data_IF_158902413259
#
_entry.id   IF_158902413259
#
_cell.length_a   1.000
_cell.length_b   1.000
_cell.length_c   1.000
_cell.angle_alpha   90.00
_cell.angle_beta   90.00
_cell.angle_gamma   90.00
#
_symmetry.space_group_name_H-M   'P 1'
#
loop_
_entity.id
_entity.type
_entity.pdbx_description
1 polymer ?
#
# COMPACT_ATOMS: atom_id res chain seq x y z
N UNK A 1 65.58 -29.73 18.90
CA UNK A 1 64.68 -28.60 19.29
C UNK A 1 64.60 -28.06 17.98
N UNK A 2 65.98 -27.23 17.24
CA UNK A 2 65.81 -26.13 15.91
C UNK A 2 64.87 -26.82 15.08
N UNK A 3 65.05 -27.94 14.65
CA UNK A 3 63.72 -28.56 13.67
C UNK A 3 62.52 -28.07 13.71
N UNK A 4 61.89 -28.56 14.67
CA UNK A 4 60.46 -28.24 15.60
C UNK A 4 60.57 -26.71 15.35
N UNK A 5 61.19 -25.92 15.73
CA UNK A 5 60.89 -24.47 16.26
C UNK A 5 60.77 -23.63 14.62
N UNK A 6 61.87 -24.11 13.75
CA UNK A 6 61.89 -23.59 11.92
C UNK A 6 60.58 -24.54 11.41
N UNK A 7 59.75 -25.35 11.57
CA UNK A 7 58.53 -25.65 11.52
C UNK A 7 57.45 -24.38 11.83
N UNK A 8 57.72 -24.52 13.22
CA UNK A 8 56.58 -23.49 13.89
C UNK A 8 56.76 -21.90 13.05
N UNK A 9 58.10 -21.92 12.62
CA UNK A 9 57.99 -20.35 11.85
C UNK A 9 57.58 -20.43 10.97
N UNK A 10 57.89 -21.42 10.05
CA UNK A 10 57.33 -21.63 8.79
C UNK A 10 55.73 -21.48 8.28
N UNK A 11 55.23 -22.31 9.35
CA UNK A 11 53.67 -22.17 9.52
C UNK A 11 53.43 -20.80 9.69
N UNK A 12 53.94 -20.38 10.32
CA UNK A 12 53.42 -18.55 11.13
C UNK A 12 53.71 -17.94 10.23
N UNK A 13 54.72 -18.07 9.29
CA UNK A 13 54.71 -17.31 8.11
C UNK A 13 53.78 -17.36 7.01
N UNK A 14 53.92 -18.58 7.10
CA UNK A 14 52.51 -19.41 6.18
C UNK A 14 51.17 -18.37 5.95
N UNK A 15 50.77 -18.41 7.71
CA UNK A 15 49.03 -18.10 7.95
C UNK A 15 49.63 -16.44 8.04
N UNK A 16 50.57 -16.30 8.33
CA UNK A 16 50.17 -14.35 7.73
C UNK A 16 50.50 -14.11 6.34
N UNK A 17 51.48 -14.59 5.86
CA UNK A 17 51.36 -14.34 4.19
C UNK A 17 49.99 -14.80 3.60
N UNK A 18 49.20 -16.15 4.12
CA UNK A 18 47.97 -16.09 3.83
C UNK A 18 46.82 -14.84 4.35
N UNK A 19 46.66 -14.50 5.62
CA UNK A 19 45.89 -13.25 6.04
C UNK A 19 46.38 -12.09 5.60
N UNK A 20 47.92 -11.75 5.07
CA UNK A 20 47.66 -10.84 4.24
C UNK A 20 47.36 -10.51 2.46
N UNK A 21 47.07 -11.89 1.95
CA UNK A 21 47.00 -12.05 0.84
C UNK A 21 45.04 -11.54 1.06
N UNK A 22 44.55 -12.53 1.62
CA UNK A 22 43.02 -12.16 1.65
C UNK A 22 42.83 -10.93 2.36
N UNK A 23 43.47 -10.42 2.85
CA UNK A 23 43.63 -8.80 3.40
C UNK A 23 43.53 -7.92 1.92
N UNK A 24 44.15 -8.14 1.29
CA UNK A 24 44.75 -7.53 0.01
C UNK A 24 43.59 -7.99 -0.81
N UNK A 25 43.21 -8.88 -1.02
CA UNK A 25 41.94 -9.20 -2.18
C UNK A 25 40.54 -8.55 -1.65
N UNK A 26 40.16 -7.99 -0.38
CA UNK A 26 39.19 -7.72 0.22
C UNK A 26 39.37 -6.22 -0.23
N UNK A 27 40.71 -6.23 0.17
CA UNK A 27 40.99 -4.38 -0.48
C UNK A 27 40.65 -3.88 -2.02
N UNK A 28 40.88 -5.01 -2.60
CA UNK A 28 41.07 -4.76 -4.22
C UNK A 28 39.42 -5.15 -4.55
N UNK A 29 38.61 -6.09 -3.77
CA UNK A 29 37.18 -5.77 -4.32
C UNK A 29 36.50 -5.00 -3.81
N UNK A 30 37.07 -4.50 -2.76
CA UNK A 30 36.21 -2.66 -2.20
C UNK A 30 37.04 -1.69 -2.68
N UNK A 31 38.18 -1.61 -3.59
CA UNK A 31 38.37 -0.66 -5.06
C UNK A 31 38.08 -0.60 -6.27
N UNK A 32 37.43 -1.90 -6.51
CA UNK A 32 36.62 -2.32 -7.92
C UNK A 32 35.31 -1.88 -7.53
N UNK A 33 34.82 -1.55 -6.25
CA UNK A 33 33.32 -0.95 -6.34
C UNK A 33 34.24 0.68 -6.63
N UNK A 34 33.74 0.92 -7.92
CA UNK A 34 33.57 2.45 -9.02
C UNK A 34 33.28 3.14 -8.03
N UNK A 35 33.58 3.83 -7.27
CA UNK A 35 33.21 5.31 -6.64
C UNK A 35 32.28 5.50 -7.87
N UNK A 36 31.03 5.70 -8.33
CA UNK A 36 30.10 6.31 -9.44
C UNK A 36 29.74 7.61 -8.57
N UNK A 37 30.82 8.23 -9.31
CA UNK A 37 30.49 9.67 -9.03
C UNK A 37 29.09 10.15 -9.60
N UNK A 38 28.62 10.41 -8.70
CA UNK A 38 26.77 10.70 -9.46
C UNK A 38 26.43 11.70 -10.38
N UNK A 39 26.65 11.46 -11.47
CA UNK A 39 26.16 11.57 -12.44
C UNK A 39 25.15 12.80 -12.16
N UNK A 40 25.53 13.91 -12.35
CA UNK A 40 24.29 14.90 -12.73
C UNK A 40 23.40 14.86 -13.42
N UNK A 41 22.56 13.50 -13.32
CA UNK A 41 21.41 13.63 -14.47
C UNK A 41 20.19 14.43 -14.23
N UNK A 42 20.96 15.13 -15.49
CA UNK A 42 19.24 15.87 -15.81
C UNK A 42 18.39 15.46 -17.11
N UNK A 43 17.40 14.90 -16.42
CA UNK A 43 16.37 14.86 -17.58
C UNK A 43 15.60 13.23 -17.18
N UNK A 44 14.42 13.07 -17.66
CA UNK A 44 13.77 11.84 -17.42
C UNK A 44 13.76 10.99 -18.84
N UNK A 45 14.45 10.24 -18.46
CA UNK A 45 14.68 9.41 -19.29
C UNK A 45 13.93 7.94 -19.53
N UNK A 46 13.22 7.48 -21.13
CA UNK A 46 12.47 7.04 -21.13
C UNK A 46 12.78 5.10 -20.71
N UNK A 47 13.86 4.78 -20.66
CA UNK A 47 14.47 3.75 -20.82
C UNK A 47 14.05 2.89 -19.36
N UNK A 48 13.67 3.16 -18.04
CA UNK A 48 13.22 2.83 -17.24
C UNK A 48 12.11 2.76 -16.67
N UNK A 49 11.65 2.34 -18.09
CA UNK A 49 9.87 2.01 -17.45
C UNK A 49 9.97 0.45 -17.69
N UNK A 50 9.55 0.07 -16.49
CA UNK A 50 8.53 -1.27 -15.93
C UNK A 50 7.05 -0.71 -16.09
N UNK A 51 5.98 -2.09 -17.12
CA UNK A 51 4.85 -1.92 -17.97
C UNK A 51 3.60 -1.78 -16.15
N UNK A 52 4.69 -1.66 -15.43
CA UNK A 52 3.78 -2.26 -14.28
C UNK A 52 2.34 -1.01 -13.87
N UNK A 53 2.48 -0.01 -14.23
CA UNK A 53 1.77 1.34 -13.91
C UNK A 53 0.69 1.24 -15.34
N UNK A 54 1.29 0.64 -16.42
CA UNK A 54 0.69 0.78 -17.94
C UNK A 54 -0.66 -0.66 -18.03
N UNK A 55 -0.56 -1.54 -17.08
CA UNK A 55 -1.91 -2.83 -17.24
C UNK A 55 -3.34 -1.79 -16.74
N UNK A 56 -2.97 -0.76 -16.30
CA UNK A 56 -4.05 -0.53 -15.76
C UNK A 56 -5.34 0.74 -17.57
N UNK A 57 -4.51 0.86 -18.11
CA UNK A 57 -4.94 1.67 -19.60
C UNK A 57 -5.65 0.71 -20.53
N UNK A 58 -5.93 -0.64 -20.67
CA UNK A 58 -6.62 -1.35 -21.56
C UNK A 58 -8.26 -1.48 -20.67
N UNK A 59 -8.23 -1.53 -19.42
CA UNK A 59 -10.01 -1.26 -19.06
C UNK A 59 -10.31 -0.16 -18.62
N UNK A 60 -10.62 0.99 -19.12
CA UNK A 60 -10.99 1.85 -18.68
C UNK A 60 -12.11 2.59 -18.81
N UNK A 61 -13.02 1.27 -19.59
CA UNK A 61 -14.60 1.23 -19.44
C UNK A 61 -15.00 0.16 -18.28
N UNK A 62 -14.43 -0.44 -17.99
CA UNK A 62 -14.97 -1.02 -16.58
C UNK A 62 -14.64 -0.60 -15.25
N UNK A 63 -14.05 0.08 -15.28
CA UNK A 63 -13.49 1.01 -13.72
C UNK A 63 -14.65 2.38 -13.59
N UNK A 64 -15.01 3.04 -14.62
CA UNK A 64 -15.56 4.15 -14.47
C UNK A 64 -17.09 4.24 -13.50
N UNK A 65 -17.11 3.64 -12.74
CA UNK A 65 -18.40 3.35 -11.84
C UNK A 65 -18.24 2.66 -10.61
N UNK A 66 -17.14 1.96 -9.91
CA UNK A 66 -16.27 1.15 -9.09
C UNK A 66 -15.96 1.75 -7.61
N UNK A 67 -15.04 2.68 -7.93
CA UNK A 67 -14.32 3.54 -6.96
C UNK A 67 -14.93 4.89 -6.52
N UNK A 68 -16.33 5.26 -6.12
CA UNK A 68 -16.60 6.27 -5.75
C UNK A 68 -17.21 5.78 -4.39
N UNK A 69 -16.68 6.42 -3.24
CA UNK A 69 -17.25 6.97 -2.26
C UNK A 69 -18.35 7.50 -1.88
N UNK A 70 -19.22 7.21 -1.22
CA UNK A 70 -20.82 7.91 -0.72
C UNK A 70 -20.19 9.44 0.09
N UNK A 71 -21.34 10.50 -0.23
CA UNK A 71 -21.15 11.30 0.33
C UNK A 71 -20.94 11.23 2.12
N UNK A 72 -19.61 12.04 2.47
CA UNK A 72 -19.47 12.32 3.72
C UNK A 72 -18.15 10.99 4.00
N UNK A 73 -17.68 10.27 3.04
CA UNK A 73 -16.44 9.17 3.02
C UNK A 73 -15.12 9.84 2.66
N UNK A 74 -14.63 9.82 3.17
CA UNK A 74 -12.92 10.02 2.46
C UNK A 74 -12.18 8.42 1.73
N UNK A 75 -12.81 8.16 0.74
CA UNK A 75 -12.61 7.40 0.01
C UNK A 75 -11.31 6.39 0.40
N UNK A 76 -11.08 5.62 1.44
CA UNK A 76 -10.26 4.82 1.66
C UNK A 76 -10.50 3.96 3.00
N UNK A 77 -10.73 4.38 4.22
CA UNK A 77 -11.38 3.94 5.12
C UNK A 77 -12.14 5.36 5.74
N UNK A 78 -13.13 4.77 7.14
CA UNK A 78 -13.28 5.57 8.04
C UNK A 78 -12.55 5.74 9.19
N UNK A 79 -12.60 7.58 9.65
CA UNK A 79 -11.83 8.00 10.60
C UNK A 79 -12.56 7.23 11.93
N UNK A 80 -11.45 7.16 12.85
CA UNK A 80 -12.29 6.88 14.13
C UNK A 80 -12.89 8.23 15.28
N UNK A 81 -13.37 7.95 15.76
CA UNK A 81 -13.90 8.68 17.00
C UNK A 81 -12.31 9.79 17.30
N UNK A 82 -12.72 11.21 17.65
CA UNK A 82 -11.64 11.73 17.91
C UNK A 82 -10.98 11.64 19.39
N UNK A 83 -9.92 11.24 19.80
CA UNK A 83 -9.92 10.89 21.78
C UNK A 83 -9.57 11.87 22.28
N UNK A 84 -10.02 12.91 21.84
CA UNK A 84 -9.99 14.53 22.27
C UNK A 84 -11.02 15.60 22.10
N UNK A 85 -10.94 16.37 22.82
CA UNK A 85 -12.03 17.31 22.68
C UNK A 85 -11.90 18.13 21.44
N UNK A 86 -12.73 19.25 20.53
CA UNK A 86 -12.79 19.41 19.23
C UNK A 86 -11.92 20.47 19.66
N UNK A 87 -11.48 21.23 20.76
CA UNK A 87 -10.92 22.66 20.78
C UNK A 87 -9.56 22.04 21.55
N UNK A 88 -8.92 21.12 22.15
CA UNK A 88 -8.06 20.19 22.08
C UNK A 88 -7.43 20.34 20.52
N UNK A 89 -8.45 19.58 19.66
CA UNK A 89 -7.87 18.96 18.70
C UNK A 89 -7.26 20.58 17.33
N UNK A 90 -7.72 21.71 17.75
CA UNK A 90 -7.82 22.61 17.10
C UNK A 90 -6.45 23.24 17.66
N UNK A 91 -6.20 23.33 18.64
CA UNK A 91 -4.71 23.73 19.22
C UNK A 91 -3.50 22.98 18.91
N UNK A 92 -4.09 21.54 18.64
CA UNK A 92 -2.56 20.60 18.50
C UNK A 92 -2.58 21.29 16.59
N UNK A 93 -3.70 21.12 16.31
CA UNK A 93 -3.59 21.61 14.28
C UNK A 93 -3.46 23.32 13.74
N UNK A 94 -3.33 23.85 14.53
CA UNK A 94 -2.34 25.24 15.03
C UNK A 94 -0.87 25.15 15.30
N UNK A 95 -0.49 24.21 16.03
CA UNK A 95 0.84 23.95 16.14
C UNK A 95 1.78 23.57 14.79
N UNK A 96 0.99 22.67 14.19
CA UNK A 96 0.91 21.90 13.25
C UNK A 96 1.31 22.33 11.40
N UNK A 97 1.66 23.59 11.74
CA UNK A 97 1.56 23.96 9.60
C UNK A 97 2.54 23.75 8.97
N UNK A 98 3.18 22.55 9.15
CA UNK A 98 3.97 22.46 7.96
C UNK A 98 4.56 20.86 7.74
N UNK A 99 5.03 20.46 6.97
CA UNK A 99 5.41 18.92 6.60
C UNK A 99 6.07 18.10 7.65
N UNK A 100 5.00 17.48 8.90
CA UNK A 100 6.04 17.09 10.00
C UNK A 100 6.48 15.69 9.54
N UNK A 101 7.90 15.07 9.66
CA UNK A 101 8.37 14.23 8.77
C UNK A 101 8.25 12.87 10.26
N UNK A 102 7.54 11.42 9.35
CA UNK A 102 7.32 10.48 10.47
C UNK A 102 8.45 9.96 11.01
N UNK A 103 8.45 9.67 11.86
CA UNK A 103 8.79 8.64 13.28
C UNK A 103 9.79 7.55 12.74
N UNK A 104 11.07 6.66 12.60
CA UNK A 104 11.53 5.56 12.67
C UNK A 104 10.36 4.42 12.77
N UNK A 105 10.48 3.87 11.74
CA UNK A 105 9.66 2.69 12.15
C UNK A 105 10.70 1.32 13.05
N UNK A 106 10.01 0.35 13.73
CA UNK A 106 10.71 -0.43 14.68
C UNK A 106 9.72 -1.42 14.87
N UNK A 107 10.42 -2.74 14.29
CA UNK A 107 9.92 -4.12 14.59
C UNK A 107 10.93 -4.60 15.87
N UNK A 108 11.13 -3.89 16.63
CA UNK A 108 11.89 -4.46 17.91
C UNK A 108 11.52 -5.37 18.89
N UNK A 109 9.73 -5.45 18.81
CA UNK A 109 8.83 -6.24 19.45
C UNK A 109 8.58 -7.48 18.49
N UNK A 110 8.95 -7.65 17.24
CA UNK A 110 8.68 -8.57 16.14
C UNK A 110 9.32 -9.78 16.35
N UNK A 111 8.37 -11.26 15.76
CA UNK A 111 9.34 -12.02 15.92
C UNK A 111 9.94 -12.17 14.22
N UNK A 112 10.70 -13.23 14.60
CA UNK A 112 11.36 -13.57 13.00
C UNK A 112 10.54 -13.48 12.22
N UNK A 113 9.09 -14.32 12.72
CA UNK A 113 8.36 -14.75 11.35
C UNK A 113 7.67 -13.52 10.95
N UNK A 114 7.41 -12.95 11.76
CA UNK A 114 6.92 -11.37 11.62
C UNK A 114 7.38 -10.42 10.91
N UNK A 115 8.83 -10.34 10.71
CA UNK A 115 10.11 -9.94 9.89
C UNK A 115 9.64 -9.95 8.62
N UNK A 116 9.97 -11.84 8.75
CA UNK A 116 9.69 -12.58 7.17
C UNK A 116 8.86 -11.77 6.09
N UNK A 117 7.64 -12.28 6.88
CA UNK A 117 6.23 -11.52 6.44
C UNK A 117 5.86 -10.30 5.76
N UNK A 118 6.69 -9.33 7.03
CA UNK A 118 6.28 -7.70 6.64
C UNK A 118 7.30 -7.54 5.62
N UNK A 119 8.36 -8.14 5.08
CA UNK A 119 9.24 -7.85 4.27
C UNK A 119 8.63 -8.07 3.57
N UNK A 120 8.32 -9.45 3.06
CA UNK A 120 7.39 -9.86 2.32
C UNK A 120 6.52 -9.39 1.35
N UNK A 121 5.37 -8.49 2.02
CA UNK A 121 3.85 -8.00 2.18
C UNK A 121 4.75 -5.91 1.29
N UNK A 122 5.54 -5.84 2.48
CA UNK A 122 5.88 -4.23 2.34
C UNK A 122 7.09 -4.31 0.92
N UNK A 123 7.56 -5.46 0.50
CA UNK A 123 8.37 -5.65 -1.21
C UNK A 123 7.19 -6.09 -2.04
N UNK A 124 6.22 -7.16 -1.96
CA UNK A 124 5.51 -6.78 -2.77
C UNK A 124 4.88 -5.35 -3.27
N UNK A 125 4.30 -5.07 -1.90
CA UNK A 125 3.58 -3.66 -2.45
C UNK A 125 4.64 -2.29 -3.20
N UNK A 126 5.30 -2.26 -2.88
CA UNK A 126 6.02 -1.30 -3.81
C UNK A 126 7.00 -2.09 -4.89
N UNK A 127 7.12 -3.10 -5.18
CA UNK A 127 7.12 -3.76 -6.41
C UNK A 127 5.47 -3.33 -7.58
N UNK A 128 5.05 -3.90 -7.29
CA UNK A 128 3.70 -3.59 -8.06
C UNK A 128 2.83 -1.74 -8.18
N UNK A 129 3.34 -0.88 -7.10
CA UNK A 129 3.05 0.16 -6.86
C UNK A 129 4.07 1.11 -7.84
N UNK A 130 5.29 1.04 -7.56
CA UNK A 130 6.44 1.71 -7.64
C UNK A 130 7.54 1.22 -8.38
N UNK A 131 7.18 -0.40 -9.10
CA UNK A 131 8.54 -0.66 -9.91
C UNK A 131 8.79 0.30 -10.62
N UNK A 132 8.38 0.86 -11.58
CA UNK A 132 9.05 1.89 -12.42
C UNK A 132 9.24 3.35 -12.12
N UNK A 133 8.74 3.60 -10.73
CA UNK A 133 9.62 4.96 -10.06
C UNK A 133 10.94 4.49 -10.00
N UNK A 134 11.69 5.83 -9.46
CA UNK A 134 13.15 6.00 -9.19
C UNK A 134 12.85 5.40 -7.74
N UNK A 135 13.81 5.67 -7.32
CA UNK A 135 14.14 4.76 -5.48
C UNK A 135 13.70 5.82 -4.48
N UNK A 136 13.71 6.98 -4.63
CA UNK A 136 12.90 8.28 -4.28
C UNK A 136 11.29 7.58 -4.42
N UNK A 137 10.70 7.82 -5.48
CA UNK A 137 8.69 6.75 -5.21
C UNK A 137 8.84 5.17 -4.68
N UNK A 138 10.02 4.57 -4.88
CA UNK A 138 9.54 3.42 -3.77
C UNK A 138 9.59 3.37 -2.51
N UNK A 139 10.97 4.36 -2.27
CA UNK A 139 10.76 4.83 -0.61
C UNK A 139 9.61 5.64 -0.01
N UNK A 140 8.88 6.70 -1.00
CA UNK A 140 7.43 7.69 -0.71
C UNK A 140 6.26 6.36 -0.46
N UNK A 141 5.97 5.38 -1.24
CA UNK A 141 5.16 4.31 -1.10
C UNK A 141 5.38 3.90 0.06
N UNK A 142 6.28 3.22 0.50
CA UNK A 142 6.87 2.42 1.42
C UNK A 142 6.93 3.54 3.00
N UNK A 143 7.02 4.39 2.67
CA UNK A 143 6.67 5.36 3.84
C UNK A 143 5.15 5.29 4.13
N UNK A 144 4.47 5.92 2.78
CA UNK A 144 2.92 5.95 2.89
C UNK A 144 2.15 4.64 4.03
N UNK A 145 2.82 3.35 3.55
CA UNK A 145 2.27 2.48 4.08
C UNK A 145 2.46 2.02 5.50
N UNK A 146 4.37 2.34 5.98
CA UNK A 146 4.10 2.06 7.47
C UNK A 146 3.95 3.54 8.02
N UNK A 147 3.09 4.05 7.36
CA UNK A 147 2.39 5.76 8.01
C UNK A 147 1.29 5.01 8.03
N UNK A 148 0.68 4.61 7.70
CA UNK A 148 -0.82 3.48 7.48
C UNK A 148 -0.67 2.39 8.63
N UNK A 149 0.16 1.70 8.95
CA UNK A 149 0.41 0.96 9.78
C UNK A 149 0.52 1.31 11.24
N UNK A 150 0.86 3.15 11.82
CA UNK A 150 1.42 3.79 12.55
C UNK A 150 -0.06 4.65 13.34
N UNK A 151 -1.44 4.32 12.15
CA UNK A 151 -2.27 5.35 11.78
C UNK A 151 -3.56 4.87 12.32
N UNK A 152 -4.44 4.58 13.85
CA UNK A 152 -5.15 4.13 14.35
C UNK A 152 -6.60 3.38 13.17
N UNK A 153 -6.46 4.44 12.18
CA UNK A 153 -7.35 4.18 10.86
C UNK A 153 -7.43 3.07 10.30
N UNK A 154 -6.18 2.49 10.20
CA UNK A 154 -5.92 1.33 9.16
C UNK A 154 -5.29 -0.09 9.76
N UNK A 155 -5.02 -1.39 9.69
CA UNK A 155 -4.63 -2.21 10.12
C UNK A 155 -3.10 -1.84 10.65
N UNK A 156 -2.91 -2.52 12.01
CA UNK A 156 -1.44 -2.38 12.55
C UNK A 156 -0.55 -3.37 12.79
N UNK A 157 -0.74 -4.19 11.46
CA UNK A 157 0.69 -4.84 10.63
C UNK A 157 0.61 -4.33 8.97
N UNK A 158 1.88 -4.76 8.45
CA UNK A 158 2.03 -4.11 6.93
C UNK A 158 1.84 -5.13 6.20
N UNK A 159 1.76 -6.36 6.18
CA UNK A 159 0.28 -7.41 5.04
C UNK A 159 -0.65 -7.18 5.59
N UNK A 160 -1.16 -6.46 6.88
CA UNK A 160 -2.73 -6.46 6.84
C UNK A 160 -3.18 -4.36 6.57
N UNK A 161 -2.21 -4.20 6.48
CA UNK A 161 -2.20 -3.12 4.95
C UNK A 161 -2.82 -3.19 3.79
N UNK A 162 -1.63 -3.68 3.20
CA UNK A 162 -1.03 -4.09 2.26
C UNK A 162 -2.61 -4.99 1.34
N UNK A 163 -2.65 -5.89 2.44
CA UNK A 163 -3.83 -6.67 1.71
C UNK A 163 -5.40 -6.24 1.88
N UNK A 164 -5.27 -5.32 2.55
CA UNK A 164 -6.40 -4.52 3.34
C UNK A 164 -7.79 -4.79 2.22
N UNK A 165 -8.82 -5.11 2.13
CA UNK A 165 -9.59 -4.93 1.80
C UNK A 165 -9.97 -6.14 0.65
N UNK A 166 -9.10 -7.03 0.31
CA UNK A 166 -8.82 -8.23 -0.59
C UNK A 166 -9.87 -8.84 0.22
N UNK A 167 -10.60 -9.40 1.00
CA UNK A 167 -12.04 -10.05 1.15
C UNK A 167 -13.08 -9.75 0.95
N UNK A 168 -12.93 -8.23 0.38
CA UNK A 168 -14.41 -7.88 -0.46
C UNK A 168 -14.31 -7.13 -1.80
N UNK A 169 -15.21 -6.89 -2.49
CA UNK A 169 -15.37 -6.47 -3.72
C UNK A 169 -14.29 -5.22 -4.52
N UNK A 170 -13.56 -4.43 -3.17
CA UNK A 170 -12.65 -3.27 -3.23
C UNK A 170 -11.57 -3.62 -2.27
N UNK A 171 -10.87 -3.38 -3.24
CA UNK A 171 -9.21 -3.71 -2.74
C UNK A 171 -8.55 -2.20 -2.39
N UNK A 172 -7.74 -1.91 -1.40
CA UNK A 172 -6.77 -0.84 -1.13
C UNK A 172 -5.97 -0.77 -2.26
N UNK A 173 -4.89 -1.69 -2.23
CA UNK A 173 -4.24 -2.09 -3.28
C UNK A 173 -4.57 -2.84 -4.87
N UNK A 174 -4.52 -2.42 -6.48
CA UNK A 174 -5.32 -3.33 -6.97
C UNK A 174 -4.80 -4.33 -7.18
N UNK A 175 -3.55 -4.49 -7.11
CA UNK A 175 -2.29 -5.63 -7.66
C UNK A 175 -2.94 -6.85 -6.66
N UNK A 176 -3.90 -6.61 -5.04
CA UNK A 176 -4.16 -7.58 -4.82
C UNK A 176 -5.16 -8.69 -5.23
N UNK A 177 -6.36 -7.91 -6.40
CA UNK A 177 -7.22 -8.33 -7.05
C UNK A 177 -7.68 -8.69 -7.98
N UNK A 178 -6.55 -7.57 -8.85
CA UNK A 178 -6.93 -7.99 -10.64
C UNK A 178 -5.53 -9.09 -11.31
N UNK A 179 -5.64 -9.84 -10.07
CA UNK A 179 -4.65 -11.21 -10.38
C UNK A 179 -3.27 -10.54 -11.01
N UNK A 180 -2.36 -9.46 -10.86
CA UNK A 180 -1.24 -9.11 -11.17
C UNK A 180 -0.38 -10.16 -10.42
N UNK A 181 -0.73 -10.32 -9.37
CA UNK A 181 -0.16 -11.97 -8.41
C UNK A 181 0.70 -12.77 -8.99
N UNK A 182 -0.63 -13.50 -9.98
CA UNK A 182 -0.38 -14.48 -10.46
C UNK A 182 0.58 -14.31 -11.42
N UNK A 183 1.23 -13.43 -11.86
CA UNK A 183 2.19 -13.30 -13.36
C UNK A 183 3.62 -13.70 -11.96
N UNK A 184 4.92 -14.04 -12.81
CA UNK A 184 6.12 -14.04 -12.62
C UNK A 184 6.80 -12.44 -12.13
N UNK A 185 7.20 -12.04 -11.44
CA UNK A 185 7.74 -10.50 -10.88
C UNK A 185 9.64 -10.51 -11.63
N UNK A 186 9.27 -9.56 -12.36
CA UNK A 186 11.01 -9.58 -12.25
C UNK A 186 11.77 -9.52 -11.62
N UNK A 187 12.68 -9.98 -11.87
CA UNK A 187 13.55 -10.21 -10.53
C UNK A 187 14.41 -9.11 -10.30
N UNK A 188 15.01 -7.78 -10.86
CA UNK A 188 15.60 -6.89 -10.92
C UNK A 188 14.76 -5.77 -10.32
N UNK A 189 13.57 -5.92 -10.67
CA UNK A 189 12.84 -4.54 -9.98
C UNK A 189 11.93 -5.43 -8.61
N UNK A 190 12.24 -6.67 -8.52
CA UNK A 190 11.71 -7.32 -6.94
C UNK A 190 13.00 -7.31 -6.03
N UNK A 191 14.29 -7.16 -6.35
CA UNK A 191 15.46 -7.23 -5.51
C UNK A 191 15.38 -5.44 -5.11
N UNK A 192 15.46 -4.50 -6.27
CA UNK A 192 15.43 -2.98 -6.09
C UNK A 192 14.14 -2.84 -4.90
N UNK A 193 12.57 -3.54 -5.01
CA UNK A 193 11.73 -3.44 -3.85
C UNK A 193 12.39 -3.73 -3.04
N UNK A 194 12.63 -5.07 -2.61
CA UNK A 194 13.34 -5.72 -1.36
C UNK A 194 13.92 -4.80 -0.73
N UNK A 195 15.28 -4.31 -1.36
CA UNK A 195 15.91 -3.25 -0.45
C UNK A 195 15.06 -1.91 -0.28
N UNK A 196 14.38 -1.46 -0.56
CA UNK A 196 13.76 -0.27 -0.02
C UNK A 196 12.72 -0.83 1.32
N UNK A 197 12.25 -2.00 0.66
CA UNK A 197 11.07 -2.58 2.00
C UNK A 197 12.36 -2.74 3.25
N UNK A 198 12.95 -3.28 3.34
CA UNK A 198 14.47 -3.79 4.17
C UNK A 198 14.92 -2.14 4.81
N UNK A 199 15.16 -1.66 4.24
CA UNK A 199 15.67 0.20 4.79
C UNK A 199 14.48 0.66 5.31
N UNK A 200 13.23 0.76 4.94
CA UNK A 200 12.34 1.15 5.16
C UNK A 200 12.16 0.56 6.84
N UNK A 201 11.59 -0.87 6.93
CA UNK A 201 11.84 -1.72 7.78
C UNK A 201 12.71 -1.66 8.78
N UNK A 202 14.14 -1.48 8.83
CA UNK A 202 15.26 -1.15 9.33
C UNK A 202 14.96 -0.10 10.26
N UNK A 203 13.85 1.03 9.78
CA UNK A 203 13.65 2.51 10.50
C UNK A 203 14.34 3.88 9.59
N UNK A 204 14.78 3.32 8.18
CA UNK A 204 15.08 4.33 7.10
C UNK A 204 13.36 5.08 6.80
N UNK A 205 13.09 6.50 6.99
CA UNK A 205 12.72 7.60 6.92
C UNK A 205 12.82 8.07 5.48
N UNK A 206 11.52 8.39 4.50
CA UNK A 206 11.30 9.57 3.54
C UNK A 206 11.04 10.52 3.67
N UNK A 207 11.65 11.30 4.01
CA UNK A 207 11.04 13.02 4.59
C UNK A 207 10.43 13.30 3.83
N UNK A 208 10.32 13.34 2.43
CA UNK A 208 9.17 14.14 1.58
C UNK A 208 8.30 14.11 1.85
N UNK A 209 7.21 12.66 1.68
CA UNK A 209 6.02 12.30 2.06
C UNK A 209 5.45 12.81 3.49
N UNK A 210 6.39 13.35 4.29
CA UNK A 210 6.10 13.08 5.90
C UNK A 210 4.83 12.03 6.18
N UNK A 211 3.76 12.59 6.82
CA UNK A 211 2.71 11.71 7.83
C UNK A 211 1.48 11.51 6.41
N UNK A 212 2.04 11.70 5.33
CA UNK A 212 0.96 10.88 4.18
C UNK A 212 0.74 9.74 4.18
N UNK A 213 -0.80 9.64 3.76
CA UNK A 213 -1.29 7.92 4.14
C UNK A 213 -2.16 7.82 3.05
N UNK A 214 -2.19 8.51 1.98
CA UNK A 214 -2.64 8.48 0.62
C UNK A 214 -1.66 9.26 -0.49
N UNK A 215 -1.85 8.42 -1.45
CA UNK A 215 -1.65 8.79 -2.55
C UNK A 215 -2.59 8.89 -4.18
N UNK A 216 -2.11 9.06 -4.64
CA UNK A 216 -2.71 8.57 -6.36
C UNK A 216 -1.73 8.78 -7.49
N UNK A 217 -1.87 8.54 -8.89
CA UNK A 217 -1.17 8.54 -9.78
C UNK A 217 -1.54 9.95 -11.04
N UNK A 218 -0.81 10.43 -11.68
CA UNK A 218 -1.42 11.25 -12.29
C UNK A 218 -2.59 11.22 -13.14
N UNK A 219 -2.46 9.85 -13.35
CA UNK A 219 -3.18 9.26 -14.74
C UNK A 219 -5.13 9.42 -14.08
N UNK A 220 -5.03 9.12 -12.47
CA UNK A 220 -6.29 9.26 -11.99
C UNK A 220 -6.65 10.78 -11.07
N UNK A 221 -7.92 11.28 -11.20
CA UNK A 221 -8.06 12.49 -10.20
C UNK A 221 -9.28 11.95 -9.34
N UNK A 222 -9.02 11.50 -8.09
CA UNK A 222 -9.94 10.69 -7.65
C UNK A 222 -10.54 12.05 -6.60
N UNK A 223 -11.95 12.04 -6.04
CA UNK A 223 -12.94 12.78 -5.88
C UNK A 223 -12.31 13.38 -4.02
N UNK A 224 -11.48 12.60 -3.45
CA UNK A 224 -11.41 12.63 -2.28
C UNK A 224 -9.85 13.41 -2.43
N UNK A 225 -9.33 13.96 -3.17
CA UNK A 225 -8.06 14.75 -3.13
C UNK A 225 -8.05 15.95 -2.79
N UNK A 226 -9.16 16.43 -3.28
CA UNK A 226 -9.82 18.11 -2.71
C UNK A 226 -10.13 18.20 -1.16
N UNK A 227 -10.41 16.96 -0.63
CA UNK A 227 -10.68 17.08 0.94
C UNK A 227 -8.98 16.27 1.78
N UNK A 228 -8.26 16.39 1.55
CA UNK A 228 -7.06 15.71 1.63
C UNK A 228 -6.16 17.35 1.62
N UNK A 229 -4.79 17.21 2.09
CA UNK A 229 -3.55 18.48 1.83
C UNK A 229 -2.37 17.28 1.35
N UNK A 230 -2.20 17.84 0.14
CA UNK A 230 -1.38 17.57 -0.59
C UNK A 230 -0.14 17.49 0.25
N UNK A 231 1.01 17.00 0.35
CA UNK A 231 2.23 16.85 1.01
C UNK A 231 3.38 17.05 -0.04
N UNK A 232 3.77 16.04 -1.13
CA UNK A 232 4.68 16.33 -1.60
C UNK A 232 4.40 15.40 -2.84
N UNK A 233 4.92 15.69 -4.07
CA UNK A 233 4.61 14.93 -5.73
C UNK A 233 6.30 14.13 -5.71
N UNK A 234 6.59 12.96 -5.88
CA UNK A 234 6.93 12.05 -6.17
C UNK A 234 7.13 11.19 -7.34
N UNK A 235 7.89 11.08 -8.67
CA UNK A 235 7.48 10.88 -9.97
C UNK A 235 6.37 10.95 -9.92
N UNK A 236 5.58 9.87 -10.82
CA UNK A 236 4.12 9.61 -11.31
C UNK A 236 2.97 10.24 -10.13
N UNK A 237 3.43 10.24 -8.63
CA UNK A 237 2.46 10.18 -7.69
C UNK A 237 2.62 11.36 -6.88
N UNK A 238 1.33 12.23 -6.24
CA UNK A 238 1.13 12.80 -5.52
C UNK A 238 0.57 12.39 -4.33
N UNK A 239 1.30 12.94 -3.24
CA UNK A 239 1.08 12.46 -1.39
C UNK A 239 -0.06 13.46 -0.96
N UNK A 240 -0.56 12.64 -0.08
CA UNK A 240 -1.15 13.39 0.78
C UNK A 240 -1.92 12.88 2.35
N UNK A 241 -2.44 13.67 3.12
CA UNK A 241 -2.51 13.83 4.20
C UNK A 241 -3.86 14.21 4.97
N UNK A 242 -4.24 13.74 5.89
CA UNK A 242 -5.65 14.18 6.21
C UNK A 242 -5.62 15.84 7.04
N UNK A 243 -6.80 16.37 6.54
CA UNK A 243 -7.10 17.52 7.20
C UNK A 243 -7.05 17.52 8.97
N UNK A 244 -6.74 18.69 9.64
CA UNK A 244 -7.23 18.72 10.96
C UNK A 244 -6.38 17.26 12.03
N UNK A 245 -6.57 17.08 13.22
CA UNK A 245 -6.10 16.29 13.91
C UNK A 245 -5.23 14.86 13.48
N UNK A 246 -6.02 14.29 11.89
CA UNK A 246 -5.98 13.18 12.03
C UNK A 246 -4.53 13.31 10.70
N UNK A 247 -4.13 14.35 10.71
CA UNK A 247 -3.32 14.50 9.51
C UNK A 247 -1.77 14.98 10.83
N UNK A 248 -2.07 15.29 11.58
CA UNK A 248 -0.31 15.66 12.48
C UNK A 248 -0.41 14.52 13.61
N UNK A 249 0.97 14.46 13.47
CA UNK A 249 1.74 13.50 14.19
C UNK A 249 1.13 12.62 15.74
N UNK A 250 0.00 13.29 16.46
CA UNK A 250 -0.08 13.02 17.54
C UNK A 250 -1.73 12.25 17.00
N UNK A 251 -2.14 11.91 15.77
CA UNK A 251 -2.64 10.66 15.10
C UNK A 251 -1.91 9.74 15.13
N UNK A 252 -0.58 9.08 14.63
CA UNK A 252 0.06 8.00 14.44
C UNK A 252 1.05 7.34 15.78
N UNK A 253 -0.32 6.86 16.76
CA UNK A 253 -0.03 6.42 18.24
C UNK A 253 -0.04 4.73 18.09
N UNK A 254 -0.40 4.08 16.68
CA UNK A 254 -0.57 3.19 16.87
C UNK A 254 0.73 2.60 16.67
N UNK A 255 1.16 1.31 17.33
CA UNK A 255 2.02 0.54 17.80
C UNK A 255 2.42 -0.72 16.73
N UNK A 256 3.37 -0.93 16.61
CA UNK A 256 3.74 -2.24 15.58
C UNK A 256 3.96 -3.15 16.92
N UNK A 257 3.01 -3.97 16.87
CA UNK A 257 3.16 -5.17 17.76
C UNK A 257 3.27 -7.04 17.55
N UNK A 258 3.61 -6.66 15.83
CA UNK A 258 3.93 -8.04 15.20
C UNK A 258 2.42 -8.45 15.16
N UNK A 259 2.30 -10.18 14.58
CA UNK A 259 1.02 -10.29 14.36
C UNK A 259 0.93 -10.52 12.86
N UNK A 260 2.13 -10.44 12.02
CA UNK A 260 1.26 -10.37 10.62
C UNK A 260 0.98 -11.65 10.14
N UNK A 261 -0.36 -10.96 9.22
CA UNK A 261 -1.22 -12.15 8.16
C UNK A 261 -0.25 -12.96 7.36
N UNK A 262 -1.06 -14.30 6.70
CA UNK A 262 -0.42 -14.93 5.62
C UNK A 262 -0.47 -13.68 4.55
N UNK A 263 1.28 -13.60 3.98
CA UNK A 263 1.05 -12.94 2.84
C UNK A 263 0.33 -13.42 1.69
N UNK A 264 -0.54 -12.62 0.95
CA UNK A 264 -1.04 -12.75 -0.16
C UNK A 264 -2.93 -12.34 0.17
N UNK A 265 -4.00 -11.99 -0.76
CA UNK A 265 -4.95 -11.58 -0.65
C UNK A 265 -5.61 -12.94 0.57
N UNK A 266 -5.87 -11.88 1.72
CA UNK A 266 -6.89 -12.88 2.46
C UNK A 266 -8.48 -13.81 1.94
N UNK A 267 -8.17 -14.97 1.84
CA UNK A 267 -9.41 -15.51 2.13
C UNK A 267 -10.66 -15.05 2.52
N UNK A 268 -11.83 -14.96 1.64
CA UNK A 268 -13.42 -14.36 2.39
C UNK A 268 -13.48 -15.34 2.96
N UNK A 269 -13.42 -15.22 4.04
CA UNK A 269 -14.17 -15.89 5.74
C UNK A 269 -15.74 -16.82 5.11
N UNK A 270 -15.74 -17.87 4.99
CA UNK A 270 -17.06 -18.00 4.45
C UNK A 270 -17.78 -18.02 5.99
N UNK A 271 -18.90 -17.33 6.33
CA UNK A 271 -19.70 -17.19 7.74
C UNK A 271 -19.66 -18.83 7.85
N UNK A 272 -18.75 -19.22 9.47
CA UNK A 272 -19.06 -20.00 10.03
C UNK A 272 -20.91 -19.98 10.21
N UNK A 273 -22.01 -21.01 9.31
CA UNK A 273 -23.07 -21.26 9.57
C UNK A 273 -23.09 -21.85 11.22
N UNK A 274 -23.63 -21.20 12.43
CA UNK A 274 -23.93 -21.64 13.49
C UNK A 274 -23.93 -22.77 13.38
N UNK A 275 -23.50 -23.74 14.45
CA UNK A 275 -23.56 -25.01 14.36
C UNK A 275 -25.38 -24.97 15.34
N UNK A 276 -26.21 -25.64 14.61
CA UNK A 276 -27.43 -25.27 14.69
C UNK A 276 -27.36 -27.01 15.79
N UNK A 277 -27.44 -27.17 17.16
CA UNK A 277 -27.75 -27.79 17.82
C UNK A 277 -29.07 -27.91 17.10
N UNK A 278 -29.17 -29.64 16.60
CA UNK A 278 -30.49 -30.07 16.29
C UNK A 278 -31.21 -30.75 17.43
N UNK A 279 -32.22 -29.64 18.16
CA UNK A 279 -32.76 -30.31 18.69
C UNK A 279 -33.74 -31.05 18.70
N UNK A 280 -33.42 -32.69 18.06
CA UNK A 280 -34.18 -33.52 17.54
C UNK A 280 -35.99 -33.44 18.52
N UNK A 281 -37.02 -32.89 18.17
CA UNK A 281 -38.09 -32.90 18.47
C UNK A 281 -38.85 -34.04 18.96
N UNK A 282 -39.20 -34.89 19.78
CA UNK A 282 -39.77 -35.91 20.22
C UNK A 282 -40.97 -36.61 19.23
N UNK A 283 -40.76 -37.55 18.68
CA UNK A 283 -41.73 -38.36 17.72
C UNK A 283 -43.41 -38.31 18.74
N UNK A 284 -44.49 -37.61 17.53
CA UNK A 284 -45.62 -37.68 18.15
C UNK A 284 -46.07 -38.76 16.37
N UNK A 285 -46.81 -39.63 17.48
CA UNK A 285 -47.42 -41.07 16.25
C UNK A 285 -48.47 -40.40 15.60
N UNK A 286 -48.37 -40.84 13.91
CA UNK A 286 -49.41 -40.39 12.97
C UNK A 286 -50.68 -40.72 12.92
N UNK A 287 -51.71 -39.37 12.65
CA UNK A 287 -52.82 -40.18 12.13
C UNK A 287 -53.48 -39.41 10.86
N UNK A 288 -54.05 -40.16 10.31
CA UNK A 288 -54.52 -39.33 8.58
C UNK A 288 -54.16 -38.41 7.61
N UNK A 289 -53.58 -39.50 6.47
CA UNK A 289 -53.75 -39.37 5.14
C UNK A 289 -53.91 -37.78 4.46
N UNK A 290 -53.08 -37.40 3.95
CA UNK A 290 -53.74 -36.72 2.55
C UNK A 290 -52.59 -36.69 1.76
N UNK A 291 -53.31 -36.72 0.30
CA UNK A 291 -53.00 -37.92 -0.98
C UNK A 291 -51.66 -37.19 -1.87
N UNK A 292 -51.46 -38.08 -2.47
CA UNK A 292 -50.02 -37.89 -3.24
C UNK A 292 -49.89 -37.27 -4.31
N UNK A 293 -48.99 -35.98 -4.41
CA UNK A 293 -48.91 -35.23 -5.87
C UNK A 293 -47.60 -36.03 -6.88
N UNK A 294 -48.25 -35.79 -8.25
CA UNK A 294 -46.65 -35.97 -8.88
C UNK A 294 -45.67 -34.86 -8.96
N UNK A 295 -44.71 -34.93 -9.33
CA UNK A 295 -43.36 -34.79 -8.81
C UNK A 295 -42.98 -33.59 -9.93
N UNK A 296 -42.93 -32.77 -10.01
CA UNK A 296 -42.49 -31.52 -11.26
C UNK A 296 -41.02 -32.01 -11.04
N UNK A 297 -40.72 -31.89 -12.63
CA UNK A 297 -39.53 -32.47 -13.43
C UNK A 297 -38.42 -30.77 -13.29
N UNK A 298 -37.22 -31.01 -12.73
CA UNK A 298 -36.40 -29.62 -12.48
C UNK A 298 -36.04 -29.11 -13.87
N UNK A 299 -36.66 -28.61 -14.83
CA UNK A 299 -36.19 -28.16 -15.73
C UNK A 299 -35.20 -26.38 -15.46
N UNK A 300 -33.52 -26.84 -15.66
CA UNK A 300 -33.10 -25.63 -15.57
C UNK A 300 -33.54 -24.66 -16.71
N UNK A 301 -33.98 -23.53 -16.42
CA UNK A 301 -34.43 -22.07 -16.98
C UNK A 301 -32.73 -21.37 -17.42
N UNK A 302 -32.48 -21.39 -18.74
CA UNK A 302 -31.08 -20.47 -18.82
C UNK A 302 -31.94 -18.92 -19.61
N UNK A 303 -31.66 -17.91 -18.22
CA UNK A 303 -31.54 -16.77 -19.09
C UNK A 303 -31.17 -15.64 -18.97
N UNK A 304 -29.52 -15.38 -19.71
CA UNK A 304 -29.01 -14.45 -20.45
C UNK A 304 -29.64 -14.29 -21.61
N UNK A 305 -30.18 -12.97 -21.56
CA UNK A 305 -30.18 -12.14 -23.07
C UNK A 305 -31.59 -11.20 -22.43
N UNK A 306 -31.23 -10.11 -22.61
CA UNK A 306 -31.54 -8.34 -22.64
C UNK A 306 -31.03 -7.67 -21.99
N UNK A 307 -30.19 -7.33 -22.53
CA UNK A 307 -29.45 -6.20 -22.96
C UNK A 307 -29.79 -5.26 -24.07
N UNK A 308 -30.71 -4.11 -24.29
CA UNK A 308 -30.93 -4.00 -24.99
C UNK A 308 -32.68 -2.78 -25.76
N UNK A 309 -32.82 -1.87 -24.72
CA UNK A 309 -33.48 -0.78 -24.96
C UNK A 309 -33.34 0.41 -24.18
N UNK A 310 -33.32 1.63 -25.00
CA UNK A 310 -32.78 2.70 -24.77
C UNK A 310 -33.81 3.94 -23.95
N UNK A 311 -33.71 4.07 -22.59
CA UNK A 311 -34.63 4.59 -21.76
C UNK A 311 -34.32 6.52 -22.48
N UNK A 312 -35.30 7.17 -23.02
CA UNK A 312 -35.22 8.51 -23.27
C UNK A 312 -34.87 9.33 -21.46
N UNK A 313 -34.04 10.53 -21.63
CA UNK A 313 -34.21 11.08 -20.39
C UNK A 313 -35.18 12.42 -20.34
N UNK A 314 -35.71 12.49 -19.18
CA UNK A 314 -36.54 13.91 -19.18
C UNK A 314 -35.99 15.22 -19.39
N UNK A 315 -36.70 16.48 -19.85
CA UNK A 315 -35.73 17.56 -20.02
C UNK A 315 -35.19 18.12 -18.45
N UNK A 316 -34.06 19.31 -18.72
CA UNK A 316 -33.37 19.91 -17.45
C UNK A 316 -33.81 21.42 -17.65
N UNK A 317 -33.74 21.58 -16.52
CA UNK A 317 -33.94 22.89 -15.85
C UNK A 317 -32.69 23.26 -15.77
N UNK A 318 -32.75 24.53 -15.96
CA UNK A 318 -31.41 25.49 -15.56
C UNK A 318 -31.47 26.09 -13.95
N UNK A 319 -30.60 25.52 -12.81
CA UNK A 319 -30.78 25.72 -11.05
C UNK A 319 -29.66 27.27 -11.49
N UNK A 320 -29.75 28.68 -10.79
CA UNK A 320 -29.23 29.43 -10.72
C UNK A 320 -27.90 29.43 -9.64
N UNK A 321 -26.82 30.03 -10.20
CA UNK A 321 -25.34 29.58 -9.54
C UNK A 321 -24.72 30.24 -8.27
N UNK A 322 -24.93 29.32 -7.47
CA UNK A 322 -24.30 29.28 -6.02
C UNK A 322 -23.04 29.34 -5.59
N UNK A 323 -21.63 29.57 -6.43
CA UNK A 323 -20.29 28.93 -6.18
C UNK A 323 -19.81 29.38 -5.03
N UNK A 324 -19.59 29.28 -3.95
CA UNK A 324 -18.23 30.46 -3.18
C UNK A 324 -17.22 30.67 -3.17
N UNK A 325 -16.97 31.67 -3.27
CA UNK A 325 -15.23 32.37 -3.19
C UNK A 325 -13.96 32.16 -3.85
N UNK A 326 -13.39 32.15 -4.93
CA UNK A 326 -12.62 31.03 -5.19
C UNK A 326 -11.48 31.32 -4.14
N UNK A 327 -11.10 29.95 -4.29
CA UNK A 327 -9.86 29.34 -2.90
C UNK A 327 -8.27 30.49 -3.32
N UNK A 328 -7.85 31.03 -2.60
CA UNK A 328 -6.44 31.37 -2.36
C UNK A 328 -5.31 30.55 -2.68
N UNK A 329 -4.65 30.47 -4.11
CA UNK A 329 -3.77 29.97 -4.48
C UNK A 329 -3.10 30.92 -3.83
N UNK A 330 -1.81 29.91 -2.85
CA UNK A 330 -0.40 30.70 -2.88
C UNK A 330 0.23 31.07 -3.92
N UNK A 331 0.82 32.42 -3.99
CA UNK A 331 1.45 32.74 -4.95
C UNK A 331 2.79 32.38 -5.60
N UNK A 332 3.40 31.38 -5.19
CA UNK A 332 4.50 30.19 -5.80
C UNK A 332 3.62 29.30 -7.35
N UNK A 333 2.05 29.07 -7.02
CA UNK A 333 1.41 28.48 -7.45
C UNK A 333 0.78 29.23 -9.06
N UNK A 334 0.52 30.59 -8.98
CA UNK A 334 0.15 31.37 -9.81
C UNK A 334 0.30 31.42 -11.41
N UNK A 335 1.55 31.32 -11.61
CA UNK A 335 2.51 31.38 -12.73
C UNK A 335 3.01 29.92 -13.83
N UNK A 336 2.29 29.27 -12.80
CA UNK A 336 2.91 27.00 -13.43
C UNK A 336 2.08 26.78 -14.48
N UNK A 337 1.24 27.82 -15.01
CA UNK A 337 0.02 27.50 -16.17
C UNK A 337 0.59 27.91 -17.45
N UNK A 338 1.57 28.61 -17.74
CA UNK A 338 1.90 29.11 -18.88
C UNK A 338 2.60 28.29 -19.90
N UNK A 339 1.69 27.72 -21.10
CA UNK A 339 2.66 26.96 -21.91
C UNK A 339 3.62 27.65 -22.82
N UNK A 340 4.97 26.98 -23.07
CA UNK A 340 5.49 27.18 -23.80
C UNK A 340 5.01 26.92 -25.24
#
# INVERSE_FOLDING_TARGET
MGRIWAALVAVGLLVTAAMSAHAALRAIDAHDVVAVVPDVRRGYEADEHFPGSALLYADRAAISGRAAPAAGVTGTTALPDLPMSAAAASRIVAADAGITVAQPFSMARASAADRGRAAQCLTAAIYYEAASEPDAGQQAVAQVILNRVRHPAFPATVCGVVYQGSERTVCQFSFACDGAMARVPSRTAWIRAARVASAALAGYVFAGVGLATHYHTYAVTPAWNRSLVMTDVVGAHFFHRWKGYWGTASAFSQRYLGGEPVPGPHLPVAPVAPLMLAVVPAVTPPDAAVPVAPAPVSTVQPDYALSGTPRVAPPVVPAPDTLPPASQILDRWKDSGKPL
#
